data_IF_208029679357
#
_entry.id   IF_208029679357
#
_cell.length_a   1.000
_cell.length_b   1.000
_cell.length_c   1.000
_cell.angle_alpha   90.00
_cell.angle_beta   90.00
_cell.angle_gamma   90.00
#
_symmetry.space_group_name_H-M   'P 1'
#
loop_
_entity.id
_entity.type
_entity.pdbx_description
1 polymer ?
#
# COMPACT_ATOMS: atom_id res chain seq x y z
N UNK A 1 -47.08 16.17 -0.55
CA UNK A 1 -47.41 17.21 -0.60
C UNK A 1 -47.23 18.40 0.67
N UNK A 2 -46.29 19.36 0.16
CA UNK A 2 -45.50 20.08 1.39
C UNK A 2 -46.34 21.44 1.82
N UNK A 3 -45.98 21.64 3.57
CA UNK A 3 -46.12 22.28 4.22
C UNK A 3 -45.25 22.71 5.04
N UNK A 4 -44.27 23.39 4.91
CA UNK A 4 -42.97 24.11 5.33
C UNK A 4 -43.42 24.35 7.00
N UNK A 5 -42.94 24.60 8.57
CA UNK A 5 -41.84 25.79 8.91
C UNK A 5 -41.85 24.97 10.06
N UNK A 6 -40.24 24.24 10.31
CA UNK A 6 -40.05 24.75 12.34
C UNK A 6 -38.62 24.28 12.11
N UNK A 7 -37.72 25.50 11.93
CA UNK A 7 -36.24 25.52 12.96
C UNK A 7 -35.70 24.79 13.06
N UNK A 8 -34.30 24.31 11.85
CA UNK A 8 -32.72 24.02 12.37
C UNK A 8 -32.57 23.14 13.48
N UNK A 9 -32.47 22.01 13.11
CA UNK A 9 -31.93 20.60 12.73
C UNK A 9 -31.83 19.50 11.80
N UNK A 10 -31.49 19.51 10.78
CA UNK A 10 -31.46 18.25 9.65
C UNK A 10 -30.74 16.78 10.10
N UNK A 11 -31.52 16.18 11.21
CA UNK A 11 -31.16 15.12 11.39
C UNK A 11 -31.78 14.08 10.38
N UNK A 12 -30.87 14.34 9.58
CA UNK A 12 -31.50 12.90 8.38
C UNK A 12 -32.04 11.49 9.32
N UNK A 13 -33.15 11.73 9.88
CA UNK A 13 -33.58 10.31 10.09
C UNK A 13 -34.04 9.39 8.68
N UNK A 14 -33.43 8.87 8.18
CA UNK A 14 -33.87 7.60 7.52
C UNK A 14 -35.35 6.82 8.31
N UNK A 15 -36.12 7.55 8.15
CA UNK A 15 -37.65 6.91 8.25
C UNK A 15 -37.59 5.95 7.48
N UNK A 16 -37.04 4.93 7.78
CA UNK A 16 -37.59 3.63 7.45
C UNK A 16 -38.69 3.36 8.18
N UNK A 17 -39.56 3.96 7.36
CA UNK A 17 -41.19 3.37 7.40
C UNK A 17 -41.47 1.87 7.74
N UNK A 18 -40.61 1.24 8.35
CA UNK A 18 -41.17 -0.41 8.37
C UNK A 18 -43.00 -0.66 9.03
N UNK A 19 -43.81 -0.02 7.96
CA UNK A 19 -44.91 -0.13 7.92
C UNK A 19 -44.80 -1.81 8.34
N UNK A 20 -45.13 -2.30 9.36
CA UNK A 20 -45.65 -3.68 9.99
C UNK A 20 -46.97 -3.99 9.58
N UNK A 21 -47.46 -4.24 8.46
CA UNK A 21 -48.71 -4.42 8.03
C UNK A 21 -48.55 -6.00 8.73
N UNK A 22 -49.78 -6.40 9.35
CA UNK A 22 -49.96 -7.48 9.75
C UNK A 22 -50.47 -8.46 8.85
N UNK A 23 -49.52 -9.33 8.33
CA UNK A 23 -50.02 -9.99 7.41
C UNK A 23 -49.55 -11.64 7.60
N UNK A 24 -50.87 -12.05 8.98
CA UNK A 24 -50.31 -13.15 9.27
C UNK A 24 -50.60 -14.37 8.31
N UNK A 25 -49.51 -14.65 7.28
CA UNK A 25 -50.16 -15.99 7.09
C UNK A 25 -48.80 -17.01 7.48
N UNK A 26 -49.44 -18.21 7.72
CA UNK A 26 -48.64 -19.08 7.90
C UNK A 26 -47.07 -19.61 7.81
N UNK A 27 -46.88 -18.86 6.57
CA UNK A 27 -45.53 -18.84 5.86
C UNK A 27 -44.70 -17.79 6.13
N UNK A 28 -45.14 -16.69 7.18
CA UNK A 28 -43.87 -15.31 7.23
C UNK A 28 -43.03 -16.02 7.91
N UNK A 29 -43.18 -16.84 9.40
CA UNK A 29 -41.52 -17.17 9.75
C UNK A 29 -40.59 -18.30 9.03
N UNK A 30 -41.22 -18.84 7.75
CA UNK A 30 -40.23 -19.53 7.18
C UNK A 30 -39.39 -18.78 5.93
N UNK A 31 -40.28 -17.87 5.76
CA UNK A 31 -39.62 -16.47 4.77
C UNK A 31 -38.68 -15.77 5.43
N UNK A 32 -38.57 -15.44 6.36
CA UNK A 32 -38.14 -14.43 7.60
C UNK A 32 -36.85 -15.50 7.72
N UNK A 33 -37.04 -16.58 8.25
CA UNK A 33 -35.94 -17.28 8.60
C UNK A 33 -34.58 -17.44 7.13
N UNK A 34 -35.26 -17.36 5.89
CA UNK A 34 -34.39 -17.74 5.00
C UNK A 34 -34.17 -16.94 4.47
N UNK A 35 -34.71 -15.32 4.61
CA UNK A 35 -33.91 -13.94 4.29
C UNK A 35 -33.08 -13.75 4.85
N UNK A 36 -33.12 -13.97 6.74
CA UNK A 36 -31.80 -13.66 7.62
C UNK A 36 -31.05 -14.75 7.21
N UNK A 37 -30.97 -15.94 6.71
CA UNK A 37 -29.96 -17.19 6.65
C UNK A 37 -29.45 -16.40 5.34
N UNK A 38 -30.06 -16.08 4.38
CA UNK A 38 -29.29 -15.66 3.34
C UNK A 38 -28.37 -14.36 3.05
N UNK A 39 -28.58 -13.44 3.64
CA UNK A 39 -28.25 -11.98 4.01
C UNK A 39 -27.12 -12.17 4.90
N UNK A 40 -26.76 -13.40 6.09
CA UNK A 40 -26.12 -13.53 6.85
C UNK A 40 -24.88 -14.28 5.87
N UNK A 41 -25.19 -14.88 4.83
CA UNK A 41 -24.48 -16.01 3.90
C UNK A 41 -23.56 -14.63 3.07
N UNK A 42 -24.44 -14.38 2.46
CA UNK A 42 -23.98 -13.47 1.55
C UNK A 42 -23.09 -12.19 1.90
N UNK A 43 -23.84 -11.93 3.22
CA UNK A 43 -22.14 -10.78 4.02
C UNK A 43 -21.09 -11.56 4.66
N UNK A 44 -21.00 -12.88 4.91
CA UNK A 44 -20.17 -14.01 5.14
C UNK A 44 -18.90 -13.87 4.48
N UNK A 45 -19.63 -14.09 2.38
CA UNK A 45 -19.02 -14.52 1.44
C UNK A 45 -18.40 -12.90 1.04
N UNK A 46 -18.94 -12.05 1.09
CA UNK A 46 -18.48 -11.01 0.66
C UNK A 46 -17.24 -10.07 1.31
N UNK A 47 -16.94 -10.84 3.04
CA UNK A 47 -16.46 -9.88 3.64
C UNK A 47 -15.26 -11.01 3.12
N UNK A 48 -14.82 -12.35 3.39
CA UNK A 48 -14.24 -13.62 2.75
C UNK A 48 -13.26 -12.96 1.57
N UNK A 49 -14.42 -12.39 0.66
CA UNK A 49 -13.91 -11.89 -0.83
C UNK A 49 -12.96 -10.20 -0.46
N UNK A 50 -13.45 -9.69 0.52
CA UNK A 50 -12.75 -8.09 0.59
C UNK A 50 -11.42 -8.56 1.22
N UNK A 51 -11.81 -9.39 2.47
CA UNK A 51 -9.95 -10.13 3.22
C UNK A 51 -8.88 -10.56 2.38
N UNK A 52 -9.60 -11.22 1.28
CA UNK A 52 -8.46 -11.99 0.77
C UNK A 52 -7.68 -10.60 -0.39
N UNK A 53 -8.40 -9.54 -0.62
CA UNK A 53 -8.09 -8.60 -1.58
C UNK A 53 -6.96 -7.30 -0.77
N UNK A 54 -7.82 -7.43 0.36
CA UNK A 54 -6.93 -6.42 1.44
C UNK A 54 -5.39 -7.25 1.68
N UNK A 55 -5.48 -8.86 2.05
CA UNK A 55 -4.17 -9.36 2.17
C UNK A 55 -3.14 -9.33 1.33
N UNK A 56 -3.41 -8.72 -0.01
CA UNK A 56 -2.56 -8.03 -1.03
C UNK A 56 -1.83 -7.19 -1.05
N UNK A 57 -2.02 -6.78 0.68
CA UNK A 57 -1.24 -5.52 0.30
C UNK A 57 0.11 -5.74 0.66
N UNK A 58 0.98 -4.79 -0.01
CA UNK A 58 2.45 -4.57 -0.01
C UNK A 58 3.38 -5.67 1.01
N UNK A 59 3.81 -6.41 1.43
CA UNK A 59 4.04 -7.76 1.80
C UNK A 59 5.68 -6.42 2.71
N UNK A 60 5.13 -6.08 3.82
CA UNK A 60 6.46 -5.41 4.45
C UNK A 60 7.84 -6.56 4.34
N UNK A 61 8.78 -5.98 3.76
CA UNK A 61 9.89 -7.08 3.74
C UNK A 61 10.70 -6.77 5.36
N UNK A 62 11.17 -7.76 5.69
CA UNK A 62 11.69 -7.60 7.02
C UNK A 62 13.30 -6.44 6.51
N UNK A 63 13.33 -5.35 7.41
CA UNK A 63 13.95 -4.28 7.43
C UNK A 63 15.41 -4.91 7.88
N UNK A 64 16.32 -5.02 7.21
CA UNK A 64 17.82 -4.90 7.31
C UNK A 64 18.22 -4.72 8.84
N UNK A 65 18.36 -5.41 10.28
CA UNK A 65 18.18 -4.46 11.58
C UNK A 65 19.97 -3.79 11.28
N UNK A 66 20.08 -2.39 11.42
CA UNK A 66 21.43 -2.06 11.42
C UNK A 66 21.40 -0.37 10.59
N UNK A 67 22.35 0.00 10.96
CA UNK A 67 22.67 1.29 9.83
C UNK A 67 23.11 1.18 8.39
N UNK A 68 23.55 2.12 8.17
CA UNK A 68 24.22 1.97 6.86
C UNK A 68 26.27 1.62 7.49
N UNK A 69 26.85 1.02 6.52
CA UNK A 69 28.43 1.00 6.81
C UNK A 69 28.75 2.53 6.53
N UNK A 70 29.95 2.28 7.19
CA UNK A 70 30.98 3.81 7.58
C UNK A 70 31.60 3.73 5.56
N UNK A 71 31.71 2.29 5.21
CA UNK A 71 32.64 2.32 3.98
C UNK A 71 31.71 1.05 3.43
N UNK A 72 31.36 1.42 2.14
CA UNK A 72 30.45 1.42 1.22
C UNK A 72 30.86 0.03 0.84
N UNK A 73 30.26 -1.38 0.80
CA UNK A 73 30.86 -2.63 0.11
C UNK A 73 29.17 -2.77 -1.06
N UNK A 74 29.69 -3.47 -1.71
CA UNK A 74 29.36 -4.05 -2.62
C UNK A 74 27.67 -4.33 -2.88
N UNK A 75 27.83 -5.72 -1.73
CA UNK A 75 26.66 -5.94 -1.24
C UNK A 75 25.31 -5.15 -0.41
N UNK A 76 26.34 -4.30 -0.29
CA UNK A 76 24.82 -2.95 0.31
C UNK A 76 24.61 -2.62 -0.64
N UNK A 77 25.60 -1.85 -1.89
CA UNK A 77 25.47 -1.43 -2.90
C UNK A 77 24.02 -2.14 -3.72
N UNK A 78 24.25 -3.33 -3.82
CA UNK A 78 22.88 -3.93 -4.37
C UNK A 78 21.98 -3.78 -3.65
N UNK A 79 21.74 -4.26 -2.37
CA UNK A 79 20.58 -3.63 -1.37
C UNK A 79 19.81 -2.91 -1.12
N UNK A 80 20.75 -1.24 -1.36
CA UNK A 80 20.13 0.03 -1.66
C UNK A 80 19.62 0.11 -2.83
N UNK A 81 19.86 -0.28 -3.84
CA UNK A 81 19.61 -0.17 -5.07
C UNK A 81 18.68 -1.21 -5.50
N UNK A 82 18.23 -2.47 -4.70
CA UNK A 82 17.41 -3.58 -5.20
C UNK A 82 17.53 -4.75 -6.34
N UNK A 83 18.70 -4.31 -6.90
CA UNK A 83 19.75 -4.92 -7.93
C UNK A 83 20.38 -6.50 -7.13
N UNK A 84 21.05 -7.21 -8.56
CA UNK A 84 21.89 -8.32 -7.78
C UNK A 84 23.31 -7.44 -8.23
N UNK A 85 24.62 -7.98 -7.33
CA UNK A 85 25.44 -7.70 -7.56
C UNK A 85 26.44 -7.69 -8.78
N UNK A 86 25.67 -8.72 -9.36
CA UNK A 86 26.08 -8.70 -11.14
C UNK A 86 24.86 -8.29 -11.84
N UNK A 87 24.36 -7.02 -11.68
CA UNK A 87 23.02 -6.70 -12.91
C UNK A 87 23.98 -6.05 -13.49
N UNK A 88 23.44 -5.83 -15.00
CA UNK A 88 23.98 -5.02 -16.21
C UNK A 88 23.94 -3.38 -15.62
N UNK A 89 24.49 -2.81 -16.05
CA UNK A 89 24.76 -1.25 -16.08
C UNK A 89 23.51 -0.41 -16.39
N UNK A 90 22.10 -1.19 -17.35
CA UNK A 90 21.48 -0.48 -17.72
C UNK A 90 20.44 -0.35 -16.61
N UNK A 91 20.20 -1.92 -15.79
CA UNK A 91 19.37 -2.18 -14.55
C UNK A 91 19.58 -1.40 -13.89
N UNK A 92 21.25 -1.05 -13.71
CA UNK A 92 21.86 -0.16 -12.07
C UNK A 92 21.23 1.32 -12.25
N UNK A 93 21.35 1.71 -14.04
CA UNK A 93 21.19 3.15 -14.18
C UNK A 93 19.67 3.41 -13.83
N UNK A 94 18.38 2.43 -14.20
CA UNK A 94 16.96 2.52 -13.79
C UNK A 94 16.55 2.53 -13.03
N UNK A 95 17.17 1.41 -11.95
CA UNK A 95 17.04 1.29 -10.53
C UNK A 95 17.55 2.72 -9.56
N UNK A 96 18.68 3.33 -10.07
CA UNK A 96 19.15 4.60 -9.68
C UNK A 96 18.31 5.67 -9.70
N UNK A 97 17.58 5.84 -11.28
CA UNK A 97 16.75 7.14 -11.18
C UNK A 97 15.69 6.93 -10.32
N UNK A 98 15.16 5.57 -10.29
CA UNK A 98 13.54 5.55 -10.20
C UNK A 98 13.68 5.99 -7.75
N UNK A 99 15.13 5.28 -7.19
CA UNK A 99 15.16 5.50 -5.91
C UNK A 99 15.47 6.95 -5.98
N UNK A 100 16.21 7.84 -6.73
CA UNK A 100 16.81 9.04 -7.08
C UNK A 100 15.34 10.30 -6.69
N UNK A 101 14.56 9.58 -7.71
CA UNK A 101 13.73 10.52 -7.63
C UNK A 101 12.78 10.47 -6.39
N UNK A 102 12.38 9.38 -5.98
CA UNK A 102 11.82 9.26 -4.35
C UNK A 102 12.41 9.76 -3.42
N UNK A 103 13.95 10.05 -3.58
CA UNK A 103 14.61 10.00 -2.32
C UNK A 103 15.62 11.81 -2.64
N UNK A 104 14.74 12.55 -3.61
CA UNK A 104 15.37 13.83 -4.31
C UNK A 104 15.50 14.94 -2.84
N UNK A 105 16.63 15.18 -2.64
CA UNK A 105 16.65 16.70 -1.19
C UNK A 105 15.76 17.54 -1.39
N UNK A 106 15.44 18.59 -2.67
CA UNK A 106 14.19 19.09 -3.02
C UNK A 106 12.76 18.52 -2.90
N UNK A 107 12.68 17.29 -3.30
CA UNK A 107 11.43 16.71 -2.50
C UNK A 107 11.03 16.23 -1.46
N UNK A 108 11.85 16.65 -0.63
CA UNK A 108 12.10 16.74 0.93
C UNK A 108 12.47 15.36 1.13
N UNK A 109 13.23 14.79 0.57
CA UNK A 109 14.03 13.67 0.86
C UNK A 109 15.53 14.15 1.83
N UNK A 110 16.11 12.97 2.36
CA UNK A 110 17.44 12.80 2.85
C UNK A 110 18.17 12.93 1.85
N UNK A 111 19.22 14.53 2.31
CA UNK A 111 20.66 14.75 1.30
C UNK A 111 21.98 13.39 1.48
N UNK A 112 21.25 12.62 2.55
CA UNK A 112 22.16 11.87 3.22
C UNK A 112 22.10 10.11 2.80
N UNK A 113 20.73 10.37 2.58
CA UNK A 113 20.21 8.96 1.76
C UNK A 113 20.72 9.26 -0.21
N UNK A 114 20.69 10.36 -0.59
CA UNK A 114 20.92 11.03 -1.97
C UNK A 114 22.71 10.42 -2.32
N UNK A 115 23.20 10.86 -1.16
CA UNK A 115 24.66 10.70 -0.96
C UNK A 115 24.67 9.13 -0.90
N UNK A 116 24.38 8.40 -0.19
CA UNK A 116 24.33 6.62 0.03
C UNK A 116 23.90 5.87 -1.48
N UNK A 117 22.78 6.57 -2.07
CA UNK A 117 22.48 6.03 -3.33
C UNK A 117 23.30 6.05 -4.64
N UNK A 118 24.44 7.63 -4.50
CA UNK A 118 25.21 7.97 -5.46
C UNK A 118 26.28 7.28 -5.50
N UNK A 119 26.54 6.82 -4.15
CA UNK A 119 27.97 5.98 -3.72
C UNK A 119 27.28 4.51 -4.36
N UNK A 120 26.35 4.23 -3.98
CA UNK A 120 26.09 2.72 -4.41
C UNK A 120 26.24 2.20 -6.34
N UNK A 121 25.52 3.51 -6.77
CA UNK A 121 25.61 3.33 -8.10
C UNK A 121 27.10 3.83 -8.69
N UNK A 122 27.72 4.45 -8.11
CA UNK A 122 29.18 4.65 -8.63
C UNK A 122 29.97 2.56 -7.98
N UNK A 123 29.67 2.46 -7.07
CA UNK A 123 30.37 1.17 -6.78
C UNK A 123 30.16 0.04 -7.78
N UNK A 124 28.40 0.12 -8.21
CA UNK A 124 28.14 -1.30 -9.39
C UNK A 124 28.58 -1.02 -10.47
N UNK A 125 28.44 0.47 -10.94
CA UNK A 125 28.65 0.80 -12.25
C UNK A 125 30.27 1.02 -13.07
N UNK A 126 31.28 0.32 -11.78
CA UNK A 126 32.50 0.10 -12.13
C UNK A 126 33.14 1.48 -11.95
N UNK A 127 32.62 2.91 -12.07
CA UNK A 127 33.15 4.04 -12.08
C UNK A 127 34.60 4.09 -11.03
N UNK A 128 34.39 3.92 -9.75
CA UNK A 128 35.40 3.71 -8.74
C UNK A 128 36.34 2.73 -9.00
N UNK A 129 36.35 1.96 -9.59
CA UNK A 129 37.88 0.90 -10.00
C UNK A 129 38.55 1.57 -10.84
N UNK A 130 38.28 3.05 -12.04
CA UNK A 130 39.03 3.37 -13.02
C UNK A 130 39.76 4.54 -12.18
N UNK A 131 39.49 5.04 -11.08
CA UNK A 131 40.15 6.39 -10.57
C UNK A 131 41.33 6.00 -10.02
N UNK A 132 41.79 4.19 -9.38
CA UNK A 132 42.69 4.04 -8.73
C UNK A 132 44.01 3.29 -9.50
N UNK A 133 43.68 3.73 -10.86
CA UNK A 133 44.63 2.69 -12.20
C UNK A 133 45.42 3.31 -12.93
N UNK A 134 45.86 4.76 -12.46
CA UNK A 134 46.55 5.92 -13.04
C UNK A 134 48.08 5.68 -12.98
N UNK A 135 48.21 4.73 -12.20
CA UNK A 135 49.91 4.66 -11.51
C UNK A 135 50.17 3.12 -12.57
#
# INVERSE_FOLDING_TARGET
>A
MVCVEYCGIVVFFMSVDVRLECTQTPTTPLLAGLAIGAAAYAGRAALQAFQSFKSTGPRLRSFYKGGFLPEMSRREAALILGVRESAPEDKIKEAHRRIMIANHPDAGGSSFIATKVNEAKDLLSGKRNRAGSVF
#
